data_IF_562863279955
#
_entry.id   IF_562863279955
#
_cell.length_a   1.000
_cell.length_b   1.000
_cell.length_c   1.000
_cell.angle_alpha   90.00
_cell.angle_beta   90.00
_cell.angle_gamma   90.00
#
_symmetry.space_group_name_H-M   'P 1'
#
loop_
_entity.id
_entity.type
_entity.pdbx_description
1 polymer ?
#
# COMPACT_ATOMS: atom_id res chain seq x y z
N UNK A 1 -22.14 53.79 17.37
CA UNK A 1 -20.98 53.92 15.99
C UNK A 1 -19.74 53.38 16.80
N UNK A 2 -19.00 52.28 17.16
CA UNK A 2 -17.69 51.60 16.59
C UNK A 2 -17.47 49.90 17.09
N UNK A 3 -17.25 49.83 16.30
CA UNK A 3 -17.37 48.29 16.17
C UNK A 3 -15.68 47.47 16.38
N UNK A 4 -16.06 46.34 17.75
CA UNK A 4 -15.85 45.61 17.74
C UNK A 4 -15.35 43.87 17.36
N UNK A 5 -14.06 43.80 16.54
CA UNK A 5 -14.49 42.49 15.68
C UNK A 5 -14.65 41.25 16.67
N UNK A 6 -15.31 40.20 15.89
CA UNK A 6 -14.84 38.59 16.26
C UNK A 6 -14.12 38.08 16.90
N UNK A 7 -12.81 38.42 16.64
CA UNK A 7 -11.43 38.11 16.92
C UNK A 7 -10.69 38.46 17.93
N UNK A 8 -11.50 38.53 19.43
CA UNK A 8 -10.43 38.69 20.49
C UNK A 8 -10.27 37.28 21.42
N UNK A 9 -8.80 37.78 21.38
CA UNK A 9 -8.18 36.37 21.83
C UNK A 9 -8.85 36.03 23.06
N UNK A 10 -8.92 34.53 22.65
CA UNK A 10 -8.72 33.36 24.14
C UNK A 10 -7.74 33.19 24.57
N UNK A 11 -7.56 33.23 25.87
CA UNK A 11 -6.51 33.00 27.01
C UNK A 11 -6.01 31.89 26.60
N UNK A 12 -5.03 31.15 26.35
CA UNK A 12 -4.04 30.11 26.34
C UNK A 12 -4.54 29.35 27.71
N UNK A 13 -5.22 28.30 27.41
CA UNK A 13 -4.87 27.34 28.88
C UNK A 13 -3.94 26.85 28.67
N UNK A 14 -2.55 26.85 29.02
CA UNK A 14 -1.21 26.18 28.99
C UNK A 14 -1.63 24.53 29.57
N UNK A 15 -1.89 23.95 28.44
CA UNK A 15 -2.33 22.36 28.64
C UNK A 15 -1.00 21.59 29.09
N UNK A 16 -0.34 21.59 30.75
CA UNK A 16 0.56 20.35 30.94
C UNK A 16 0.35 19.48 30.66
N UNK A 17 1.82 18.41 30.22
CA UNK A 17 1.94 17.55 29.40
C UNK A 17 1.72 16.36 30.47
N UNK A 18 0.50 15.53 30.00
CA UNK A 18 0.32 14.70 31.25
C UNK A 18 1.38 13.42 30.55
N UNK A 19 1.86 12.24 31.73
CA UNK A 19 2.99 11.25 31.57
C UNK A 19 1.69 9.73 30.71
N UNK A 20 2.48 9.04 30.01
CA UNK A 20 1.97 8.47 29.26
C UNK A 20 1.58 7.01 30.33
N UNK A 21 2.44 7.08 31.82
CA UNK A 21 2.00 6.16 32.73
C UNK A 21 0.07 6.98 33.56
N UNK A 22 0.23 7.95 33.22
CA UNK A 22 -1.18 8.60 33.57
C UNK A 22 -2.25 8.16 32.94
N UNK A 23 -2.08 8.22 31.81
CA UNK A 23 -3.02 7.93 30.91
C UNK A 23 -3.71 6.62 30.56
N UNK A 24 -2.66 5.46 31.33
CA UNK A 24 -2.88 4.03 31.61
C UNK A 24 -3.33 3.87 32.77
N UNK A 25 -4.04 4.68 33.76
CA UNK A 25 -4.27 4.30 34.91
C UNK A 25 -5.55 3.55 35.48
N UNK A 26 -5.64 2.23 36.30
CA UNK A 26 -6.62 1.60 35.92
C UNK A 26 -7.87 2.58 36.60
N UNK A 27 -8.02 3.85 37.20
CA UNK A 27 -8.65 4.80 37.83
C UNK A 27 -9.54 5.58 36.80
N UNK A 28 -8.94 6.15 35.57
CA UNK A 28 -9.30 6.57 34.00
C UNK A 28 -9.73 5.52 33.68
N UNK A 29 -9.61 4.32 33.56
CA UNK A 29 -10.67 3.20 32.91
C UNK A 29 -11.97 3.41 33.70
N UNK A 30 -11.67 3.35 35.22
CA UNK A 30 -13.11 3.36 35.68
C UNK A 30 -14.06 4.30 36.14
N UNK A 31 -13.22 5.66 35.66
CA UNK A 31 -13.79 6.87 35.18
C UNK A 31 -14.65 7.05 33.82
N UNK A 32 -14.20 6.47 32.42
CA UNK A 32 -14.66 6.32 31.54
C UNK A 32 -16.19 5.59 31.41
N UNK A 33 -15.74 4.06 32.29
CA UNK A 33 -16.61 2.86 32.18
C UNK A 33 -17.64 3.50 33.44
N UNK A 34 -17.78 4.26 34.31
CA UNK A 34 -18.56 5.50 34.76
C UNK A 34 -19.50 6.44 34.02
N UNK A 35 -18.41 7.02 33.30
CA UNK A 35 -19.26 7.92 32.25
C UNK A 35 -19.77 7.25 31.14
N UNK A 36 -19.48 6.17 30.77
CA UNK A 36 -20.22 5.81 29.73
C UNK A 36 -21.82 4.99 30.42
N UNK A 37 -21.38 4.50 31.81
CA UNK A 37 -23.03 4.05 32.02
C UNK A 37 -23.43 5.14 32.36
N UNK A 38 -23.69 6.53 32.10
CA UNK A 38 -24.55 7.71 32.05
C UNK A 38 -25.22 7.84 31.12
N UNK A 39 -25.33 7.50 29.85
CA UNK A 39 -26.23 7.13 28.99
C UNK A 39 -27.09 6.22 28.70
N UNK A 40 -28.49 7.03 28.26
CA UNK A 40 -29.70 6.17 28.55
C UNK A 40 -29.86 5.31 27.63
N UNK A 41 -30.31 3.92 28.40
CA UNK A 41 -30.59 2.72 27.69
C UNK A 41 -31.24 2.73 26.53
N UNK A 42 -30.80 2.19 25.27
CA UNK A 42 -31.24 1.36 23.89
C UNK A 42 -31.87 0.04 24.52
N UNK A 43 -33.11 -0.17 24.23
CA UNK A 43 -33.82 -1.80 24.66
C UNK A 43 -33.35 -2.85 24.20
N UNK A 44 -32.94 -3.59 25.39
CA UNK A 44 -32.55 -5.06 25.35
C UNK A 44 -33.00 -6.20 24.28
N UNK A 45 -32.18 -6.58 23.69
CA UNK A 45 -32.47 -7.80 22.83
C UNK A 45 -31.50 -8.97 23.02
N UNK A 46 -31.53 -9.26 24.57
CA UNK A 46 -31.35 -10.72 25.09
C UNK A 46 -31.83 -11.50 23.96
N UNK A 47 -32.06 -12.13 22.95
CA UNK A 47 -32.08 -13.61 22.18
C UNK A 47 -31.34 -14.63 22.66
N UNK A 48 -31.60 -15.11 23.31
CA UNK A 48 -30.79 -16.52 23.75
C UNK A 48 -30.31 -17.38 22.73
N UNK A 49 -29.38 -17.83 22.37
CA UNK A 49 -28.64 -19.22 21.64
C UNK A 49 -27.73 -19.30 23.11
N UNK A 50 -28.25 -20.76 23.18
CA UNK A 50 -27.32 -21.60 24.07
C UNK A 50 -26.52 -22.03 23.22
N UNK A 51 -25.23 -21.57 23.82
CA UNK A 51 -23.91 -22.06 23.28
C UNK A 51 -22.88 -23.29 24.61
N UNK A 52 -23.65 -24.51 24.17
CA UNK A 52 -23.10 -25.59 25.07
C UNK A 52 -21.38 -25.70 25.14
N UNK A 53 -21.24 -25.75 26.13
CA UNK A 53 -19.50 -26.07 26.62
C UNK A 53 -18.99 -26.95 25.50
N UNK A 54 -18.35 -26.40 24.68
CA UNK A 54 -16.98 -26.80 23.60
C UNK A 54 -15.91 -25.70 23.61
N UNK A 55 -14.64 -25.87 23.80
CA UNK A 55 -13.63 -25.46 23.50
C UNK A 55 -13.65 -26.03 22.07
N UNK A 56 -13.13 -25.39 21.25
CA UNK A 56 -12.77 -25.45 20.02
C UNK A 56 -12.45 -23.62 19.06
N UNK A 57 -11.11 -23.52 18.90
CA UNK A 57 -10.74 -22.69 18.59
C UNK A 57 -9.92 -23.27 17.05
N UNK A 58 -10.91 -23.79 15.96
CA UNK A 58 -10.96 -24.71 14.52
C UNK A 58 -10.91 -23.60 13.51
N UNK A 59 -11.50 -22.51 13.65
CA UNK A 59 -11.49 -21.31 12.19
C UNK A 59 -11.01 -20.02 12.09
N UNK A 60 -9.99 -19.91 12.10
CA UNK A 60 -9.83 -18.70 11.49
C UNK A 60 -10.57 -18.08 10.79
N UNK A 61 -11.09 -18.74 9.70
CA UNK A 61 -11.93 -18.75 8.77
C UNK A 61 -13.64 -18.36 9.54
N UNK A 62 -13.97 -18.65 10.81
CA UNK A 62 -15.04 -18.20 11.49
C UNK A 62 -14.69 -16.58 12.11
N UNK A 63 -13.22 -16.67 12.66
CA UNK A 63 -12.95 -15.30 13.25
C UNK A 63 -12.76 -14.13 12.35
N UNK A 64 -12.22 -14.44 11.37
CA UNK A 64 -12.20 -13.97 10.32
C UNK A 64 -13.68 -13.14 9.32
N UNK A 65 -14.81 -14.05 9.14
CA UNK A 65 -16.40 -13.68 9.33
C UNK A 65 -17.12 -13.19 9.69
N UNK A 66 -16.60 -13.67 11.28
CA UNK A 66 -17.05 -12.63 12.90
C UNK A 66 -16.56 -11.10 12.64
N UNK A 67 -15.40 -10.98 12.06
CA UNK A 67 -15.16 -9.43 12.47
C UNK A 67 -15.31 -8.76 10.93
N UNK A 68 -15.35 -9.47 10.10
CA UNK A 68 -15.83 -9.02 9.01
C UNK A 68 -16.96 -8.48 9.11
N UNK A 69 -18.36 -9.51 9.48
CA UNK A 69 -19.52 -9.17 9.89
C UNK A 69 -19.48 -7.86 10.78
N UNK A 70 -18.27 -7.56 11.80
CA UNK A 70 -18.52 -6.60 12.76
C UNK A 70 -18.06 -5.64 11.85
N UNK A 71 -17.38 -5.05 10.84
CA UNK A 71 -17.25 -4.42 10.46
C UNK A 71 -17.55 -3.60 9.45
N UNK A 72 -18.90 -4.78 8.68
CA UNK A 72 -19.98 -3.74 8.12
C UNK A 72 -20.83 -3.55 8.47
N UNK A 73 -21.00 -4.18 9.88
CA UNK A 73 -22.63 -3.56 10.94
C UNK A 73 -21.79 -2.22 11.43
N UNK A 74 -20.65 -1.58 11.56
CA UNK A 74 -20.02 -0.53 12.22
C UNK A 74 -20.57 0.59 10.89
N UNK A 75 -19.87 -0.02 9.44
CA UNK A 75 -20.59 0.87 8.21
C UNK A 75 -22.33 1.13 8.06
N UNK A 76 -22.81 0.31 8.61
CA UNK A 76 -24.50 0.14 8.49
C UNK A 76 -24.63 1.16 9.62
N UNK A 77 -24.15 1.21 10.75
CA UNK A 77 -24.60 2.39 11.64
C UNK A 77 -23.78 3.77 11.56
N UNK A 78 -22.32 4.09 10.72
CA UNK A 78 -22.08 5.08 10.74
C UNK A 78 -22.55 5.76 9.30
N UNK A 79 -23.50 4.76 7.87
CA UNK A 79 -24.67 5.57 7.19
C UNK A 79 -25.60 5.78 7.98
N UNK A 80 -26.06 5.19 8.78
CA UNK A 80 -27.27 5.83 9.75
C UNK A 80 -27.42 6.98 9.99
N UNK A 81 -25.88 7.02 10.48
CA UNK A 81 -25.90 8.85 11.81
C UNK A 81 -25.54 9.58 10.65
N UNK A 82 -24.84 9.38 9.26
CA UNK A 82 -25.12 10.63 8.53
C UNK A 82 -26.14 10.73 7.63
N UNK A 83 -27.23 9.77 7.34
CA UNK A 83 -28.40 10.17 7.18
C UNK A 83 -29.04 10.82 8.06
N UNK A 84 -28.96 10.87 9.25
CA UNK A 84 -29.61 11.64 9.94
C UNK A 84 -29.48 13.20 10.51
N UNK A 85 -28.13 13.11 10.27
CA UNK A 85 -27.02 14.34 10.41
C UNK A 85 -27.75 15.55 9.02
N UNK A 86 -27.74 14.77 7.73
CA UNK A 86 -28.01 15.43 6.48
C UNK A 86 -29.91 15.55 6.52
N UNK A 87 -30.37 14.82 7.04
CA UNK A 87 -31.80 14.63 7.00
C UNK A 87 -32.49 15.22 8.35
N UNK A 88 -31.50 16.03 9.02
CA UNK A 88 -32.25 16.95 10.47
C UNK A 88 -32.45 18.11 10.48
N UNK A 89 -31.89 18.79 9.32
CA UNK A 89 -31.82 20.43 9.01
C UNK A 89 -32.52 20.54 7.10
N UNK A 90 -32.50 19.20 6.74
CA UNK A 90 -32.99 19.55 5.64
C UNK A 90 -34.50 19.37 5.41
N UNK A 91 -35.15 19.93 4.26
CA UNK A 91 -36.63 19.63 4.18
C UNK A 91 -36.31 18.52 3.02
N UNK A 92 -35.84 17.75 2.51
CA UNK A 92 -35.58 16.93 1.86
C UNK A 92 -34.90 15.70 2.15
N UNK A 93 -35.18 14.50 2.05
CA UNK A 93 -34.75 13.44 2.87
C UNK A 93 -34.06 12.41 1.92
N UNK A 94 -32.84 12.00 2.28
CA UNK A 94 -31.54 11.27 1.34
C UNK A 94 -31.97 10.16 2.54
N UNK A 95 -32.11 8.76 1.68
CA UNK A 95 -31.55 7.66 2.33
C UNK A 95 -30.25 6.80 1.48
N UNK A 96 -29.43 6.22 2.34
CA UNK A 96 -28.04 5.23 1.89
C UNK A 96 -28.76 3.75 2.01
N UNK A 97 -29.55 3.58 2.04
CA UNK A 97 -30.36 1.99 2.52
C UNK A 97 -29.98 1.18 1.22
N UNK A 98 -29.54 1.90 -0.07
CA UNK A 98 -29.01 0.71 -0.90
C UNK A 98 -27.51 0.69 -0.89
N UNK A 99 -26.63 0.98 0.17
CA UNK A 99 -25.19 1.27 0.18
C UNK A 99 -24.78 0.24 1.48
N UNK A 100 -26.06 -0.41 2.64
CA UNK A 100 -25.87 -0.64 3.65
C UNK A 100 -25.30 -2.00 2.86
N UNK A 101 -24.61 -2.83 3.98
CA UNK A 101 -23.96 -4.20 3.74
C UNK A 101 -24.67 -5.46 4.09
N UNK A 102 -25.39 -4.87 5.35
CA UNK A 102 -25.95 -6.22 5.96
C UNK A 102 -27.90 -6.16 6.32
N UNK A 103 -28.33 -6.99 5.21
CA UNK A 103 -29.72 -6.44 5.24
C UNK A 103 -30.36 -8.04 5.71
N UNK A 104 -31.17 -7.92 6.90
CA UNK A 104 -32.02 -8.65 7.77
C UNK A 104 -32.45 -9.73 6.83
N UNK A 105 -32.08 -10.86 7.32
CA UNK A 105 -32.12 -12.35 6.21
C UNK A 105 -33.07 -12.84 7.12
N UNK A 106 -33.90 -13.54 6.88
CA UNK A 106 -35.21 -14.43 7.75
C UNK A 106 -34.56 -15.64 6.61
N UNK A 107 -34.40 -16.95 7.69
CA UNK A 107 -34.23 -18.11 7.57
C UNK A 107 -35.12 -18.84 6.64
N UNK A 108 -34.83 -19.52 4.90
CA UNK A 108 -35.61 -20.29 4.71
C UNK A 108 -34.54 -21.33 3.91
N UNK A 109 -34.62 -22.53 3.75
CA UNK A 109 -34.19 -23.51 3.40
C UNK A 109 -34.53 -23.23 2.05
N UNK A 110 -33.40 -24.79 1.12
CA UNK A 110 -33.90 -25.27 0.09
C UNK A 110 -33.62 -24.72 -1.08
N UNK A 111 -33.21 -25.12 -2.17
CA UNK A 111 -33.37 -25.67 -3.84
C UNK A 111 -32.59 -24.20 -3.98
N UNK A 112 -31.68 -25.01 -5.66
CA UNK A 112 -31.18 -24.24 -6.68
C UNK A 112 -31.99 -23.41 -7.18
N UNK A 113 -32.10 -22.08 -7.09
CA UNK A 113 -32.44 -21.56 -8.76
C UNK A 113 -32.01 -19.93 -8.21
N UNK A 114 -31.45 -19.03 -8.83
CA UNK A 114 -31.40 -17.94 -8.46
C UNK A 114 -32.50 -17.24 -8.03
N UNK A 115 -32.64 -16.66 -7.16
CA UNK A 115 -34.01 -16.13 -6.72
C UNK A 115 -33.54 -14.08 -7.01
N UNK A 116 -34.08 -13.97 -7.55
CA UNK A 116 -33.94 -12.23 -7.72
C UNK A 116 -34.24 -11.54 -6.41
N UNK A 117 -32.93 -10.80 -5.98
CA UNK A 117 -32.90 -10.36 -4.49
C UNK A 117 -33.69 -8.75 -4.62
N UNK A 118 -34.65 -9.20 -4.59
CA UNK A 118 -35.71 -7.75 -4.65
C UNK A 118 -37.27 -7.64 -4.48
N UNK A 119 -37.72 -8.21 -3.49
CA UNK A 119 -38.50 -7.89 -2.61
C UNK A 119 -37.98 -7.07 -1.06
N UNK A 120 -38.60 -5.79 -1.53
CA UNK A 120 -38.40 -4.80 -0.33
C UNK A 120 -39.67 -4.33 0.27
N UNK A 121 -39.54 -3.97 1.58
CA UNK A 121 -41.28 -3.68 1.86
C UNK A 121 -41.82 -2.48 1.07
N UNK A 122 -42.97 -2.55 0.46
CA UNK A 122 -43.45 -1.56 -0.33
C UNK A 122 -43.29 -0.40 0.06
N UNK A 123 -42.44 0.56 -0.02
CA UNK A 123 -42.49 2.32 0.44
C UNK A 123 -43.64 2.94 -0.75
N UNK A 124 -44.60 3.46 0.30
CA UNK A 124 -45.33 4.34 -0.29
C UNK A 124 -45.24 5.72 -1.40
N UNK A 125 -43.92 5.84 -1.28
CA UNK A 125 -43.16 7.04 -1.57
C UNK A 125 -42.55 6.81 -3.14
N UNK A 126 -41.68 5.42 -3.41
CA UNK A 126 -41.26 4.84 -4.47
C UNK A 126 -42.32 4.87 -5.65
N UNK A 127 -41.34 5.34 -6.79
CA UNK A 127 -42.52 5.23 -7.94
C UNK A 127 -42.78 3.71 -8.66
N UNK A 128 -43.58 3.47 -8.44
CA UNK A 128 -43.84 1.34 -9.09
C UNK A 128 -42.34 1.33 -9.83
N UNK A 129 -41.90 0.40 -9.98
CA UNK A 129 -41.07 -0.28 -10.79
C UNK A 129 -41.70 -0.55 -12.03
N UNK A 130 -40.88 0.20 -13.53
CA UNK A 130 -41.55 -0.67 -14.69
C UNK A 130 -41.52 -1.73 -14.94
N UNK A 131 -42.86 -2.62 -15.01
CA UNK A 131 -43.31 -3.92 -15.49
C UNK A 131 -42.55 -4.37 -16.39
N UNK A 132 -41.46 -5.73 -16.15
CA UNK A 132 -40.78 -6.26 -16.75
C UNK A 132 -41.40 -6.89 -17.50
N UNK A 133 -41.41 -6.21 -19.59
CA UNK A 133 -42.19 -7.01 -20.15
C UNK A 133 -41.52 -8.40 -20.38
N UNK A 134 -43.11 -9.07 -20.25
CA UNK A 134 -42.75 -10.68 -20.64
C UNK A 134 -42.13 -11.13 -21.94
N UNK A 135 -41.39 -12.55 -21.37
CA UNK A 135 -40.75 -13.13 -22.45
C UNK A 135 -41.33 -13.07 -23.70
N UNK A 136 -42.26 -12.67 -23.76
CA UNK A 136 -43.04 -12.74 -25.57
C UNK A 136 -42.48 -11.71 -26.12
N UNK A 137 -41.98 -10.13 -25.79
CA UNK A 137 -41.79 -8.85 -26.24
C UNK A 137 -42.12 -7.82 -26.17
N UNK A 138 -44.09 -7.88 -26.30
CA UNK A 138 -44.65 -7.28 -25.94
C UNK A 138 -46.23 -7.32 -25.00
N UNK A 139 -46.77 -6.14 -24.72
CA UNK A 139 -47.63 -5.56 -24.03
C UNK A 139 -48.94 -5.33 -24.43
N UNK A 140 -49.96 -5.83 -24.09
CA UNK A 140 -51.14 -5.27 -24.58
C UNK A 140 -52.13 -6.43 -25.74
N UNK A 141 -53.41 -5.71 -26.09
CA UNK A 141 -53.93 -6.20 -27.08
C UNK A 141 -54.85 -5.19 -27.88
N UNK A 142 -54.44 -5.11 -29.22
CA UNK A 142 -55.12 -4.07 -30.03
C UNK A 142 -54.43 -3.14 -30.84
N UNK A 143 -54.72 -2.02 -30.40
CA UNK A 143 -53.89 -0.54 -30.66
C UNK A 143 -52.89 -0.33 -29.57
N UNK A 144 -53.11 -0.49 -28.58
CA UNK A 144 -52.07 -0.04 -27.62
C UNK A 144 -51.39 -1.28 -27.06
N UNK A 145 -50.57 -1.59 -27.87
CA UNK A 145 -49.12 -2.15 -28.15
C UNK A 145 -47.85 -1.95 -27.68
N UNK A 146 -47.11 -2.12 -26.51
CA UNK A 146 -46.03 -1.22 -25.88
C UNK A 146 -45.22 -2.21 -26.25
N UNK A 147 -43.87 -2.37 -27.14
CA UNK A 147 -43.09 -2.71 -27.40
C UNK A 147 -41.88 -2.73 -26.73
N UNK A 148 -40.79 -3.23 -26.75
CA UNK A 148 -39.65 -3.12 -25.48
C UNK A 148 -38.84 -2.09 -26.11
N UNK A 149 -39.56 -1.20 -27.49
CA UNK A 149 -38.48 0.11 -27.84
C UNK A 149 -39.39 1.75 -27.75
N UNK A 150 -40.40 1.38 -27.22
CA UNK A 150 -41.57 2.32 -26.51
C UNK A 150 -40.89 3.40 -26.33
N UNK A 151 -40.53 4.72 -26.37
CA UNK A 151 -39.43 5.72 -26.33
C UNK A 151 -39.79 5.87 -24.86
N UNK A 152 -40.82 5.93 -24.59
CA UNK A 152 -41.59 6.24 -23.10
C UNK A 152 -40.91 5.61 -22.18
N UNK A 153 -41.15 4.36 -22.38
CA UNK A 153 -40.42 3.07 -21.48
C UNK A 153 -39.34 3.14 -21.27
N UNK A 154 -38.75 3.39 -22.36
CA UNK A 154 -36.91 3.37 -22.26
C UNK A 154 -36.23 4.39 -21.94
N UNK A 155 -36.88 5.58 -22.05
CA UNK A 155 -36.68 7.02 -21.48
C UNK A 155 -36.73 6.68 -19.83
N UNK A 156 -37.91 6.17 -19.42
CA UNK A 156 -37.88 6.05 -17.90
C UNK A 156 -36.81 4.96 -17.40
N UNK A 157 -36.69 4.01 -18.10
CA UNK A 157 -35.72 2.69 -17.62
C UNK A 157 -34.26 3.57 -17.68
N UNK A 158 -34.03 3.95 -18.84
CA UNK A 158 -32.99 4.63 -18.55
C UNK A 158 -32.48 5.83 -17.34
N UNK A 159 -33.70 6.59 -17.24
CA UNK A 159 -33.54 7.38 -15.58
C UNK A 159 -32.74 6.53 -14.56
N UNK A 160 -34.42 5.60 -14.24
CA UNK A 160 -33.88 4.58 -13.73
C UNK A 160 -32.68 3.54 -13.07
N UNK A 161 -31.62 4.07 -14.23
CA UNK A 161 -30.63 3.49 -14.51
C UNK A 161 -29.47 4.26 -14.39
N UNK A 162 -29.59 5.57 -14.38
CA UNK A 162 -28.69 6.84 -13.74
C UNK A 162 -28.00 6.91 -12.45
N UNK A 163 -29.08 5.92 -11.31
CA UNK A 163 -29.22 6.09 -9.70
C UNK A 163 -28.11 5.21 -9.73
N UNK A 164 -27.71 4.29 -10.78
CA UNK A 164 -26.51 3.32 -10.18
C UNK A 164 -25.19 3.84 -10.94
N UNK A 165 -25.10 5.25 -11.36
CA UNK A 165 -23.76 5.96 -11.72
C UNK A 165 -22.65 5.76 -10.71
N UNK A 166 -21.57 5.96 -10.32
CA UNK A 166 -20.95 7.01 -9.43
C UNK A 166 -21.00 7.83 -8.46
N UNK A 167 -21.43 7.65 -7.59
CA UNK A 167 -22.03 8.37 -6.30
C UNK A 167 -21.00 10.28 -6.94
N UNK A 168 -19.75 10.40 -7.15
CA UNK A 168 -19.31 10.83 -7.32
C UNK A 168 -19.69 12.58 -8.91
N UNK A 169 -20.34 11.42 -9.30
CA UNK A 169 -21.04 12.31 -10.68
C UNK A 169 -22.75 12.89 -10.22
N UNK A 170 -22.70 14.06 -9.69
CA UNK A 170 -23.88 14.66 -9.37
C UNK A 170 -24.80 14.68 -10.61
N UNK A 171 -25.49 13.50 -11.05
CA UNK A 171 -26.53 13.88 -12.11
C UNK A 171 -28.29 14.52 -11.65
N UNK A 172 -27.62 15.18 -9.75
CA UNK A 172 -29.19 15.50 -9.71
C UNK A 172 -30.08 14.28 -9.06
N UNK A 173 -30.74 14.66 -8.00
CA UNK A 173 -31.87 13.74 -7.83
C UNK A 173 -32.92 13.96 -8.61
N UNK A 174 -33.88 13.03 -9.46
CA UNK A 174 -34.61 13.01 -10.45
C UNK A 174 -35.87 12.94 -9.79
N UNK A 175 -35.93 12.96 -8.58
CA UNK A 175 -37.38 12.34 -7.23
C UNK A 175 -38.22 13.53 -7.49
N UNK A 176 -38.94 13.15 -8.59
CA UNK A 176 -40.76 14.50 -8.43
C UNK A 176 -40.48 14.58 -9.54
N UNK A 177 -40.03 13.91 -10.51
CA UNK A 177 -39.78 14.60 -12.00
C UNK A 177 -39.93 13.22 -13.02
N UNK A 178 -40.95 13.35 -13.92
CA UNK A 178 -41.10 12.59 -14.81
C UNK A 178 -39.91 12.38 -16.00
N UNK A 179 -38.56 12.35 -15.31
CA UNK A 179 -37.33 12.12 -16.36
C UNK A 179 -37.51 11.30 -16.94
N UNK A 180 -37.47 11.78 -18.63
CA UNK A 180 -37.38 10.87 -19.74
C UNK A 180 -36.05 10.92 -20.52
N UNK A 181 -34.68 10.20 -20.33
CA UNK A 181 -33.32 10.17 -20.49
C UNK A 181 -33.56 9.79 -22.55
N UNK A 182 -33.11 10.42 -22.96
CA UNK A 182 -33.19 9.18 -24.33
C UNK A 182 -31.94 8.52 -24.66
N UNK A 183 -31.68 7.57 -25.37
CA UNK A 183 -30.47 6.50 -25.38
C UNK A 183 -29.59 7.32 -25.67
N UNK A 184 -29.65 8.49 -26.66
CA UNK A 184 -28.33 9.41 -26.94
C UNK A 184 -27.89 9.91 -26.10
N UNK A 185 -28.93 10.04 -24.94
CA UNK A 185 -27.93 11.12 -23.68
C UNK A 185 -27.64 10.34 -22.15
N UNK A 186 -28.32 9.15 -22.22
CA UNK A 186 -28.17 8.09 -21.50
C UNK A 186 -26.61 7.55 -21.77
N UNK A 187 -26.15 7.51 -23.23
CA UNK A 187 -24.56 6.87 -23.41
C UNK A 187 -23.84 7.82 -23.33
N UNK A 188 -24.10 8.73 -23.64
CA UNK A 188 -22.96 9.91 -23.52
C UNK A 188 -23.19 10.06 -22.18
N UNK A 189 -23.81 10.20 -20.83
CA UNK A 189 -23.43 10.36 -20.14
C UNK A 189 -22.89 9.31 -19.29
N UNK A 190 -23.29 7.73 -19.49
CA UNK A 190 -22.44 6.77 -19.01
C UNK A 190 -21.27 6.91 -19.68
N UNK A 191 -20.52 7.21 -20.87
CA UNK A 191 -18.93 6.94 -21.24
C UNK A 191 -18.57 8.64 -20.50
N UNK A 192 -19.39 9.34 -20.28
CA UNK A 192 -18.66 10.24 -19.26
C UNK A 192 -18.16 10.29 -17.65
N UNK A 193 -18.96 9.61 -17.39
CA UNK A 193 -18.85 9.01 -15.97
C UNK A 193 -17.46 7.90 -16.35
N UNK A 194 -17.48 7.11 -17.01
CA UNK A 194 -16.63 6.27 -17.44
C UNK A 194 -15.02 6.64 -17.31
N UNK A 195 -15.10 7.94 -18.20
CA UNK A 195 -14.07 8.68 -18.51
C UNK A 195 -13.15 9.50 -17.31
N UNK A 196 -14.78 9.89 -16.71
CA UNK A 196 -14.69 10.33 -15.20
C UNK A 196 -14.04 9.78 -14.32
N UNK A 197 -14.18 8.89 -14.23
CA UNK A 197 -13.96 7.95 -13.13
C UNK A 197 -12.33 7.04 -13.37
N UNK A 198 -11.75 6.83 -15.25
CA UNK A 198 -10.59 6.74 -14.89
C UNK A 198 -9.95 7.85 -15.04
N UNK A 199 -10.52 8.72 -14.75
CA UNK A 199 -9.30 10.06 -14.43
C UNK A 199 -8.99 10.64 -13.28
N UNK A 200 -10.21 10.26 -12.41
CA UNK A 200 -9.95 10.10 -11.09
C UNK A 200 -9.24 8.95 -10.04
N UNK A 201 -9.48 8.11 -10.98
CA UNK A 201 -8.50 6.74 -10.76
C UNK A 201 -7.28 7.28 -10.34
N UNK A 202 -7.00 7.69 -11.67
CA UNK A 202 -5.48 8.20 -12.33
C UNK A 202 -5.04 9.31 -11.18
N UNK A 203 -5.73 10.32 -10.67
CA UNK A 203 -5.20 11.55 -10.03
C UNK A 203 -5.04 10.87 -8.47
N UNK A 204 -5.77 10.18 -8.02
CA UNK A 204 -6.00 9.66 -6.46
C UNK A 204 -4.47 8.49 -6.64
N UNK A 205 -3.83 7.91 -7.78
CA UNK A 205 -2.91 7.10 -7.80
C UNK A 205 -1.59 7.84 -7.78
N UNK A 206 -2.01 8.96 -8.45
CA UNK A 206 -0.91 10.16 -8.43
C UNK A 206 -0.76 10.95 -7.44
N UNK A 207 -1.79 11.27 -6.79
CA UNK A 207 -1.93 11.57 -4.82
C UNK A 207 -1.20 10.64 -4.34
N UNK A 208 -1.49 9.36 -4.17
CA UNK A 208 -0.91 8.14 -3.67
C UNK A 208 0.73 8.28 -3.92
N UNK A 209 0.89 8.19 -5.30
CA UNK A 209 2.92 8.47 -5.17
C UNK A 209 2.96 9.62 -5.16
N UNK A 210 2.43 10.96 -5.08
CA UNK A 210 3.21 11.92 -4.63
C UNK A 210 2.98 12.53 -3.53
N UNK A 211 2.54 11.72 -2.33
CA UNK A 211 2.97 11.81 -0.90
C UNK A 211 4.24 11.22 -0.63
N UNK A 212 5.30 12.30 -0.86
CA UNK A 212 6.94 12.51 -0.76
C UNK A 212 6.88 12.03 0.64
N UNK A 213 5.94 12.07 2.04
CA UNK A 213 6.47 11.45 3.04
C UNK A 213 6.34 10.00 3.46
N UNK A 214 6.46 9.26 2.54
CA UNK A 214 5.97 7.85 2.70
C UNK A 214 7.31 7.13 1.59
N UNK A 215 8.86 7.16 2.15
CA UNK A 215 9.87 6.85 1.20
C UNK A 215 9.76 5.07 0.70
N UNK A 216 8.63 4.60 0.67
CA UNK A 216 8.14 3.19 0.37
C UNK A 216 6.75 3.81 -0.25
N UNK A 217 6.72 2.84 -1.38
CA UNK A 217 5.42 2.54 -1.53
C UNK A 217 4.29 1.67 -0.71
N UNK A 218 3.11 2.00 -1.18
CA UNK A 218 2.16 1.65 -0.25
C UNK A 218 1.97 -0.30 -0.38
N UNK A 219 2.35 -0.98 -1.56
CA UNK A 219 2.47 -2.38 -2.11
C UNK A 219 3.78 -2.77 -1.61
N UNK A 220 4.52 -1.89 -1.40
CA UNK A 220 6.00 -2.46 -0.57
C UNK A 220 6.16 -2.53 0.71
N UNK A 221 5.57 -1.45 1.08
CA UNK A 221 4.86 -1.56 2.38
C UNK A 221 4.57 -2.92 2.77
N UNK A 222 3.25 -3.01 2.43
CA UNK A 222 2.65 -4.44 2.51
C UNK A 222 3.98 -5.68 2.52
N UNK A 223 4.44 -5.73 1.54
CA UNK A 223 5.46 -6.89 1.36
C UNK A 223 6.94 -6.71 2.66
N UNK A 224 6.88 -5.53 3.37
CA UNK A 224 7.70 -5.51 4.50
C UNK A 224 6.64 -6.27 5.26
N UNK A 225 5.32 -5.95 5.89
CA UNK A 225 4.83 -6.19 6.81
C UNK A 225 4.62 -7.82 6.80
N UNK A 226 4.28 -8.70 5.19
CA UNK A 226 4.55 -10.07 5.00
C UNK A 226 6.30 -10.43 5.66
N UNK A 227 6.86 -9.98 5.23
CA UNK A 227 8.03 -10.58 6.15
C UNK A 227 7.99 -10.49 7.29
N UNK A 228 7.66 -9.37 8.22
CA UNK A 228 7.75 -9.24 9.91
C UNK A 228 6.43 -10.77 10.01
N UNK A 229 5.50 -10.60 9.37
CA UNK A 229 4.48 -11.96 9.44
C UNK A 229 4.70 -13.05 9.20
N UNK A 230 6.00 -13.41 8.17
CA UNK A 230 6.68 -14.73 8.14
C UNK A 230 7.48 -14.89 9.07
N UNK A 231 8.01 -13.65 10.24
CA UNK A 231 9.13 -14.54 11.01
C UNK A 231 10.46 -14.24 10.11
N UNK A 232 10.20 -13.59 9.41
CA UNK A 232 11.93 -13.05 8.55
C UNK A 232 12.45 -11.81 9.01
N UNK A 233 11.76 -11.10 9.75
CA UNK A 233 12.48 -9.98 10.44
C UNK A 233 11.35 -10.16 11.63
N UNK A 234 11.91 -9.78 12.70
CA UNK A 234 11.08 -9.35 13.78
C UNK A 234 10.57 -7.81 13.73
N UNK A 235 11.32 -7.07 13.70
CA UNK A 235 11.04 -5.65 13.45
C UNK A 235 11.43 -5.03 12.29
N UNK A 236 11.47 -3.61 11.96
CA UNK A 236 11.52 -2.66 11.46
C UNK A 236 12.05 -1.49 11.68
N UNK A 237 13.18 -1.19 12.17
CA UNK A 237 13.51 0.27 13.20
C UNK A 237 13.95 0.98 12.05
N UNK A 238 13.20 1.96 11.38
CA UNK A 238 13.53 3.12 11.24
C UNK A 238 14.43 3.10 9.94
N UNK A 239 14.58 4.27 9.37
CA UNK A 239 15.43 4.66 7.83
C UNK A 239 16.80 4.86 8.26
N UNK A 240 17.29 3.91 8.07
CA UNK A 240 19.06 4.62 8.07
C UNK A 240 19.64 5.68 6.77
N UNK A 241 18.54 5.27 5.34
CA UNK A 241 19.46 6.03 4.57
C UNK A 241 18.71 6.19 3.00
N UNK A 242 18.12 7.05 3.14
CA UNK A 242 17.47 7.25 1.61
C UNK A 242 18.89 7.77 0.24
N UNK A 243 18.50 6.82 -0.04
CA UNK A 243 19.41 7.14 -1.72
C UNK A 243 18.42 7.45 -2.83
N UNK A 244 19.01 8.08 -4.03
CA UNK A 244 18.47 8.29 -5.32
C UNK A 244 17.62 7.09 -5.60
N UNK A 245 18.41 5.85 -5.44
CA UNK A 245 17.95 5.05 -6.27
C UNK A 245 17.29 3.63 -5.10
N UNK A 246 17.50 3.42 -4.13
CA UNK A 246 17.22 2.63 -2.91
C UNK A 246 16.87 3.42 -1.70
N UNK A 247 16.45 2.92 -0.78
CA UNK A 247 15.69 3.40 0.54
C UNK A 247 16.38 2.35 1.52
N UNK A 248 16.84 2.19 2.55
CA UNK A 248 18.12 1.31 3.37
C UNK A 248 17.42 1.53 4.78
N UNK A 249 16.35 0.64 5.66
CA UNK A 249 15.66 0.52 6.83
C UNK A 249 17.09 -0.57 7.50
N UNK A 250 16.96 0.04 9.40
CA UNK A 250 17.37 -1.52 9.77
C UNK A 250 16.30 -2.12 10.14
N UNK A 251 16.40 -3.07 10.65
CA UNK A 251 15.61 -4.28 10.98
C UNK A 251 16.07 -5.36 11.73
N UNK A 252 15.36 -5.67 13.15
CA UNK A 252 16.20 -6.86 13.79
C UNK A 252 15.80 -8.17 13.16
N UNK A 253 16.82 -9.05 13.23
CA UNK A 253 16.45 -10.10 12.69
C UNK A 253 15.36 -11.35 12.65
N UNK A 254 14.79 -12.05 12.21
CA UNK A 254 14.07 -12.68 12.75
C UNK A 254 14.28 -14.28 12.80
N UNK A 255 13.75 -15.31 13.31
CA UNK A 255 14.33 -16.80 13.48
C UNK A 255 13.70 -17.45 12.50
N UNK A 256 14.08 -17.90 11.51
CA UNK A 256 14.05 -18.96 10.22
C UNK A 256 14.21 -19.88 10.67
N UNK A 257 13.37 -21.10 10.76
CA UNK A 257 13.51 -22.56 11.20
C UNK A 257 14.83 -22.70 10.43
N UNK A 258 14.90 -22.57 8.98
CA UNK A 258 15.82 -23.03 8.08
C UNK A 258 17.11 -22.36 7.72
N UNK A 259 17.69 -21.43 8.27
CA UNK A 259 18.59 -20.09 7.91
C UNK A 259 18.68 -19.60 9.28
N UNK A 260 20.22 -19.18 9.25
CA UNK A 260 20.63 -18.39 10.39
C UNK A 260 20.63 -16.87 9.91
N UNK A 261 20.08 -16.20 10.78
CA UNK A 261 19.28 -15.05 10.66
C UNK A 261 20.16 -13.73 11.65
N UNK A 262 20.60 -13.04 11.03
CA UNK A 262 21.60 -12.04 12.37
C UNK A 262 20.70 -11.70 12.61
N UNK A 263 21.24 -11.49 13.83
CA UNK A 263 20.33 -10.34 14.89
C UNK A 263 19.76 -9.22 14.23
N UNK A 264 21.26 -8.40 13.63
CA UNK A 264 20.51 -6.87 12.69
C UNK A 264 20.85 -7.20 11.38
N UNK A 265 20.07 -6.78 10.73
CA UNK A 265 19.62 -6.91 9.55
C UNK A 265 19.63 -5.41 8.97
N UNK A 266 20.03 -5.21 7.55
CA UNK A 266 19.28 -4.31 6.97
C UNK A 266 18.36 -4.38 5.53
N UNK A 267 17.22 -3.64 5.65
CA UNK A 267 16.44 -4.03 4.44
C UNK A 267 16.56 -2.94 2.95
N UNK A 268 17.31 -3.19 1.83
CA UNK A 268 17.68 -2.36 0.71
C UNK A 268 16.32 -2.57 0.17
N UNK A 269 15.65 -1.64 -0.19
CA UNK A 269 13.82 -1.48 -0.96
C UNK A 269 14.49 -0.47 -2.10
N UNK A 270 14.12 -0.94 -3.27
CA UNK A 270 14.72 -0.28 -4.38
C UNK A 270 13.58 0.36 -4.40
N UNK A 271 13.60 1.90 -5.48
CA UNK A 271 12.65 2.59 -5.28
C UNK A 271 12.21 1.89 -6.83
N UNK A 272 10.71 2.12 -6.46
CA UNK A 272 9.81 1.75 -8.14
C UNK A 272 9.55 2.94 -8.74
N UNK A 273 9.70 3.98 -8.52
CA UNK A 273 9.29 5.28 -9.27
C UNK A 273 9.99 5.53 -10.15
N UNK A 274 8.81 5.63 -11.53
CA UNK A 274 9.95 6.05 -13.47
C UNK A 274 11.25 6.98 -12.90
N UNK A 275 10.93 7.41 -12.77
CA UNK A 275 12.18 9.20 -12.99
C UNK A 275 13.29 9.08 -12.73
N UNK A 276 13.80 7.87 -11.54
CA UNK A 276 14.80 7.91 -11.46
C UNK A 276 15.95 6.72 -12.36
N UNK A 277 15.16 5.90 -13.33
CA UNK A 277 15.56 4.70 -14.13
C UNK A 277 16.55 5.72 -15.61
N UNK A 278 16.43 6.48 -15.74
CA UNK A 278 17.13 7.12 -17.36
C UNK A 278 18.61 6.68 -17.23
N UNK A 279 19.18 7.09 -16.31
CA UNK A 279 21.14 6.74 -16.90
C UNK A 279 21.14 4.73 -16.43
N UNK A 280 20.58 4.10 -15.70
CA UNK A 280 20.17 2.95 -15.59
C UNK A 280 20.64 1.74 -16.62
N UNK A 281 20.17 2.05 -17.69
CA UNK A 281 20.01 1.29 -19.06
C UNK A 281 21.75 0.96 -19.48
N UNK A 282 22.62 1.87 -19.13
CA UNK A 282 24.18 1.70 -19.40
C UNK A 282 25.12 0.43 -18.87
N UNK A 283 24.48 0.25 -17.70
CA UNK A 283 24.87 -0.93 -16.62
C UNK A 283 24.07 -1.81 -16.44
N UNK A 284 22.63 -2.73 -17.74
CA UNK A 284 22.69 -3.80 -17.94
C UNK A 284 22.19 -3.96 -18.83
N UNK A 285 22.50 -3.35 -19.99
CA UNK A 285 22.37 -3.44 -21.22
C UNK A 285 22.99 -4.48 -22.64
N UNK A 286 24.51 -4.54 -21.93
CA UNK A 286 25.00 -5.09 -22.41
C UNK A 286 25.81 -6.27 -21.68
N UNK A 287 24.78 -6.48 -20.53
CA UNK A 287 25.44 -7.92 -19.66
C UNK A 287 25.03 -8.79 -20.01
N UNK A 288 25.49 -9.45 -20.90
CA UNK A 288 24.65 -11.43 -21.27
C UNK A 288 23.75 -11.68 -20.43
N UNK A 289 23.65 -11.52 -19.56
CA UNK A 289 22.98 -12.26 -18.42
C UNK A 289 21.55 -11.76 -18.53
N UNK A 290 21.28 -10.43 -19.20
CA UNK A 290 20.35 -9.91 -19.26
C UNK A 290 19.61 -8.96 -20.61
N UNK A 291 21.04 -9.29 -21.76
CA UNK A 291 20.39 -8.98 -23.04
C UNK A 291 19.31 -9.12 -23.78
N UNK A 292 18.89 -10.86 -23.25
CA UNK A 292 17.76 -10.72 -24.54
C UNK A 292 16.60 -10.78 -23.52
N UNK A 293 16.47 -10.30 -22.57
CA UNK A 293 15.65 -9.78 -21.33
C UNK A 293 15.45 -8.47 -21.30
N UNK A 294 16.20 -7.14 -21.71
CA UNK A 294 15.81 -6.51 -21.21
C UNK A 294 14.89 -5.32 -22.19
N UNK A 295 15.25 -5.24 -23.50
CA UNK A 295 14.46 -4.63 -24.46
C UNK A 295 13.08 -4.71 -24.16
N UNK A 296 11.97 -5.36 -23.61
CA UNK A 296 10.65 -5.53 -23.31
C UNK A 296 9.88 -5.39 -22.10
N UNK A 297 10.73 -5.48 -21.16
CA UNK A 297 10.41 -5.20 -20.02
C UNK A 297 9.86 -3.89 -18.73
N UNK A 298 8.80 -4.30 -18.24
CA UNK A 298 8.20 -3.61 -17.60
C UNK A 298 9.28 -2.85 -16.18
N UNK A 299 9.21 -1.55 -16.09
CA UNK A 299 10.40 -1.38 -15.52
C UNK A 299 9.95 -1.83 -14.05
N UNK A 300 9.28 -2.33 -13.19
CA UNK A 300 8.98 -3.06 -12.08
C UNK A 300 9.67 -4.36 -12.75
N UNK A 301 9.80 -4.98 -13.39
CA UNK A 301 10.48 -6.37 -13.69
C UNK A 301 12.07 -5.94 -13.90
N UNK A 302 12.48 -4.61 -14.66
CA UNK A 302 14.06 -4.19 -14.71
C UNK A 302 14.82 -4.29 -12.95
N UNK A 303 13.79 -3.70 -12.27
CA UNK A 303 14.23 -3.49 -10.66
C UNK A 303 14.62 -4.70 -10.11
N UNK A 304 13.48 -5.46 -10.84
CA UNK A 304 14.04 -6.96 -9.64
C UNK A 304 14.69 -7.64 -10.04
N UNK A 305 15.55 -7.00 -11.40
CA UNK A 305 17.30 -7.91 -11.71
C UNK A 305 18.20 -7.27 -11.48
N UNK A 306 17.82 -5.88 -11.13
CA UNK A 306 18.97 -5.00 -10.36
C UNK A 306 18.89 -5.65 -8.75
N UNK A 307 17.92 -5.66 -8.21
CA UNK A 307 18.34 -6.34 -6.57
C UNK A 307 18.38 -7.19 -6.64
N UNK A 308 18.11 -9.16 -7.89
CA UNK A 308 18.73 -10.05 -8.16
C UNK A 308 20.28 -10.33 -8.24
N UNK A 309 20.65 -9.00 -9.67
CA UNK A 309 21.92 -8.50 -9.65
C UNK A 309 22.78 -8.72 -8.39
N UNK A 310 22.62 -7.74 -7.61
CA UNK A 310 22.93 -7.27 -6.41
C UNK A 310 23.60 -8.16 -5.33
N UNK A 311 21.99 -9.35 -5.33
CA UNK A 311 22.37 -10.47 -4.43
C UNK A 311 23.36 -11.16 -4.92
N UNK A 312 23.76 -11.75 -6.54
CA UNK A 312 24.49 -12.77 -6.37
C UNK A 312 25.86 -12.06 -6.77
N UNK A 313 25.98 -10.47 -7.24
CA UNK A 313 27.15 -10.07 -7.15
C UNK A 313 27.90 -9.76 -4.87
N UNK A 314 27.29 -9.99 -4.59
CA UNK A 314 27.08 -10.04 -2.60
C UNK A 314 27.68 -11.58 -2.77
N UNK A 315 27.07 -12.34 -2.68
CA UNK A 315 27.39 -13.85 -3.20
C UNK A 315 28.74 -14.33 -3.87
N UNK A 316 28.93 -13.63 -4.72
CA UNK A 316 30.64 -13.82 -5.30
C UNK A 316 31.33 -13.35 -4.81
N UNK A 317 31.13 -12.19 -3.88
CA UNK A 317 32.29 -11.17 -3.08
C UNK A 317 32.26 -12.50 -1.84
N UNK A 318 31.37 -12.41 -1.05
CA UNK A 318 31.23 -13.50 -0.16
C UNK A 318 32.31 -14.91 -0.12
N UNK A 319 31.73 -15.40 -1.29
CA UNK A 319 32.67 -16.23 -1.58
C UNK A 319 34.29 -16.60 -1.83
N UNK A 320 34.97 -15.33 -2.42
CA UNK A 320 35.88 -15.14 -2.17
C UNK A 320 36.20 -14.24 -0.80
N UNK A 321 35.93 -14.47 0.07
CA UNK A 321 35.91 -13.26 1.53
C UNK A 321 36.21 -12.45 1.77
N UNK A 322 35.56 -11.49 0.79
CA UNK A 322 35.71 -10.12 0.19
C UNK A 322 34.99 -9.45 1.87
N UNK A 323 35.22 -8.35 2.55
CA UNK A 323 34.59 -7.76 3.81
C UNK A 323 32.96 -6.83 2.40
N UNK A 324 31.66 -8.15 2.70
CA UNK A 324 30.58 -7.26 2.31
C UNK A 324 29.41 -7.89 3.44
N UNK A 325 28.38 -7.01 3.07
CA UNK A 325 27.03 -7.35 3.80
C UNK A 325 27.08 -8.93 3.30
N UNK A 326 26.64 -9.48 4.12
CA UNK A 326 25.92 -11.32 3.79
C UNK A 326 24.09 -11.16 3.33
N UNK A 327 23.88 -11.94 2.31
CA UNK A 327 22.16 -11.45 2.18
C UNK A 327 21.76 -12.91 2.55
N UNK A 328 20.79 -12.89 3.85
CA UNK A 328 19.82 -13.18 3.75
C UNK A 328 18.54 -13.43 3.09
N UNK A 329 18.36 -12.92 2.34
CA UNK A 329 16.86 -13.03 1.58
C UNK A 329 16.64 -12.15 0.95
N UNK A 330 15.88 -12.30 -0.43
CA UNK A 330 15.70 -11.39 -1.33
C UNK A 330 14.22 -11.68 -1.88
N UNK A 331 13.49 -10.65 -2.14
CA UNK A 331 11.82 -10.46 -1.89
C UNK A 331 11.74 -9.59 -3.14
N UNK A 332 11.46 -9.92 -4.24
CA UNK A 332 10.68 -9.59 -5.47
C UNK A 332 12.02 -8.10 -5.12
N UNK A 333 11.93 -6.91 -4.94
CA UNK A 333 12.80 -6.00 -5.03
C UNK A 333 13.09 -5.08 -3.87
N UNK A 334 12.89 -6.39 -2.67
CA UNK A 334 13.64 -5.80 -1.36
C UNK A 334 14.16 -6.95 -0.78
N UNK A 335 15.82 -6.12 -0.69
CA UNK A 335 17.02 -7.26 -0.02
C UNK A 335 17.12 -7.10 1.14
N UNK A 336 17.44 -8.23 1.72
CA UNK A 336 17.52 -8.12 3.23
C UNK A 336 19.03 -8.88 3.17
N UNK A 337 20.11 -7.90 4.20
CA UNK A 337 21.14 -8.55 4.00
C UNK A 337 21.83 -7.76 5.91
N UNK A 338 23.24 -8.42 5.97
CA UNK A 338 23.57 -8.04 7.27
C UNK A 338 23.91 -6.49 7.99
N UNK A 339 23.37 -5.92 9.14
CA UNK A 339 23.97 -5.40 9.67
C UNK A 339 25.61 -5.05 9.41
N UNK A 340 26.09 -3.78 9.13
CA UNK A 340 27.36 -3.40 9.33
C UNK A 340 27.70 -2.20 10.20
N UNK A 341 27.96 -2.53 11.81
CA UNK A 341 27.44 -1.42 12.75
C UNK A 341 27.50 -2.17 13.77
N UNK A 342 27.32 -1.33 14.87
CA UNK A 342 27.30 -1.59 16.34
C UNK A 342 26.41 -1.12 17.09
N UNK A 343 25.24 -1.57 17.83
CA UNK A 343 24.41 -1.34 18.83
C UNK A 343 23.28 -0.07 18.25
N UNK A 344 22.66 -0.81 17.09
CA UNK A 344 21.85 -0.17 16.24
C UNK A 344 22.72 1.07 15.31
N UNK A 345 23.97 1.05 15.72
CA UNK A 345 24.38 2.73 14.83
C UNK A 345 24.99 2.09 13.52
N UNK A 346 24.58 2.78 12.22
CA UNK A 346 25.57 1.93 11.15
C UNK A 346 26.99 2.21 11.02
N UNK A 347 27.95 1.49 10.69
CA UNK A 347 29.30 1.99 10.12
C UNK A 347 29.44 3.53 9.32
N UNK A 348 30.21 4.56 9.96
CA UNK A 348 30.53 5.49 9.02
C UNK A 348 31.00 5.15 7.75
N UNK A 349 30.65 5.78 6.24
CA UNK A 349 31.26 5.66 5.02
C UNK A 349 32.81 6.38 5.52
N UNK A 350 33.65 6.02 4.61
CA UNK A 350 35.36 6.18 4.42
C UNK A 350 35.67 7.60 4.79
N UNK A 351 34.55 8.45 3.44
CA UNK A 351 34.56 9.77 3.48
C UNK A 351 34.00 10.28 4.94
N UNK A 352 33.43 9.77 6.20
CA UNK A 352 32.78 10.85 7.10
C UNK A 352 33.53 10.10 8.36
N UNK A 353 34.54 8.89 8.12
CA UNK A 353 35.62 8.18 9.11
C UNK A 353 36.84 9.13 9.39
N UNK A 354 36.86 9.56 10.74
CA UNK A 354 37.92 10.04 11.26
C UNK A 354 39.03 9.21 11.39
N UNK A 355 40.06 8.69 10.62
CA UNK A 355 40.72 7.88 10.70
C UNK A 355 42.10 8.59 10.77
N UNK A 356 43.35 7.96 11.50
CA UNK A 356 44.53 8.42 12.01
C UNK A 356 45.33 7.95 10.60
N UNK A 357 46.60 8.37 10.46
CA UNK A 357 47.65 8.07 9.28
C UNK A 357 47.76 7.06 8.82
N UNK A 358 47.86 5.62 10.04
CA UNK A 358 47.99 4.53 10.12
C UNK A 358 47.15 3.82 9.49
N UNK A 359 46.18 3.86 9.86
CA UNK A 359 44.68 3.47 9.57
C UNK A 359 44.11 3.47 8.03
N UNK A 360 44.11 4.82 7.90
CA UNK A 360 44.36 5.61 6.13
C UNK A 360 45.26 4.66 5.33
N UNK A 361 46.27 4.48 5.69
CA UNK A 361 47.19 3.74 4.97
C UNK A 361 47.12 2.59 4.98
N UNK A 362 46.49 1.93 6.23
CA UNK A 362 45.91 0.76 6.10
C UNK A 362 44.35 -0.09 5.45
N UNK A 363 43.78 1.05 5.48
CA UNK A 363 42.31 1.21 4.49
C UNK A 363 42.67 1.27 2.95
N UNK A 364 43.83 2.45 2.58
CA UNK A 364 44.30 2.23 0.88
C UNK A 364 44.55 0.72 0.96
N UNK A 365 45.49 0.13 1.34
CA UNK A 365 46.12 -1.38 0.91
C UNK A 365 45.08 -2.44 1.22
N UNK A 366 44.22 -2.35 2.09
CA UNK A 366 42.94 -2.94 2.01
C UNK A 366 42.10 -3.04 0.85
N UNK A 367 42.15 -1.63 0.49
CA UNK A 367 41.13 -1.65 -0.96
C UNK A 367 41.99 -1.78 -2.22
N UNK A 368 42.97 -1.68 -2.02
CA UNK A 368 43.60 -2.35 -3.34
C UNK A 368 43.69 -4.00 -3.47
N UNK A 369 43.60 -4.15 -2.60
CA UNK A 369 43.97 -6.01 -2.01
C UNK A 369 42.37 -6.38 -2.70
N UNK A 370 41.03 -5.74 -1.91
CA UNK A 370 40.16 -6.41 -2.10
C UNK A 370 39.20 -5.61 -3.75
N UNK A 371 40.42 -4.64 -4.48
CA UNK A 371 40.20 -4.27 -5.61
C UNK A 371 40.79 -5.27 -6.78
N UNK A 372 41.87 -6.07 -6.49
CA UNK A 372 42.44 -7.27 -6.94
C UNK A 372 41.79 -8.45 -6.95
N UNK A 373 40.98 -8.58 -6.01
CA UNK A 373 39.96 -10.08 -5.70
C UNK A 373 39.00 -9.88 -6.50
N UNK A 374 38.02 -8.74 -6.81
CA UNK A 374 37.18 -8.23 -7.46
C UNK A 374 37.58 -8.91 -8.60
N UNK A 375 38.39 -8.11 -9.22
CA UNK A 375 38.98 -8.22 -10.53
C UNK A 375 38.87 -10.21 -10.97
N UNK A 376 40.09 -10.41 -10.25
CA UNK A 376 41.17 -11.81 -10.29
C UNK A 376 39.35 -12.91 -9.68
N UNK A 377 39.52 -13.08 -8.86
CA UNK A 377 38.53 -13.91 -8.24
C UNK A 377 36.91 -13.64 -8.39
N UNK A 378 36.26 -12.61 -8.12
CA UNK A 378 35.41 -12.58 -8.25
C UNK A 378 34.48 -12.02 -10.46
N UNK A 379 35.36 -12.23 -10.94
CA UNK A 379 35.53 -11.44 -12.36
C UNK A 379 34.42 -10.31 -12.47
N UNK A 380 34.88 -9.60 -11.19
CA UNK A 380 33.67 -8.21 -11.47
C UNK A 380 34.90 -6.94 -11.16
N UNK A 381 34.04 -6.03 -11.57
CA UNK A 381 34.17 -4.56 -11.75
C UNK A 381 33.45 -3.97 -10.76
N UNK A 382 33.55 -3.59 -9.50
CA UNK A 382 32.95 -2.13 -9.03
C UNK A 382 32.21 -1.41 -9.93
N UNK A 383 32.46 -0.87 -10.47
CA UNK A 383 32.27 0.58 -11.37
C UNK A 383 31.74 1.48 -10.72
N UNK A 384 31.47 1.81 -9.95
CA UNK A 384 31.16 3.01 -8.77
C UNK A 384 31.86 3.22 -7.59
N UNK A 385 33.34 2.38 -7.68
CA UNK A 385 33.97 2.20 -6.20
C UNK A 385 34.57 4.10 -6.00
N UNK A 386 34.17 4.13 -4.67
CA UNK A 386 34.35 5.55 -3.85
C UNK A 386 34.25 5.62 -2.30
N UNK A 387 34.63 6.40 -1.75
CA UNK A 387 34.61 6.75 -0.54
C UNK A 387 33.07 6.67 0.08
N UNK A 388 32.51 6.72 -0.40
CA UNK A 388 30.82 7.06 -0.30
C UNK A 388 30.02 5.51 -0.05
N UNK A 389 30.54 4.63 -0.85
CA UNK A 389 30.43 3.15 -0.64
C UNK A 389 31.52 1.98 -0.22
N UNK A 390 32.23 2.61 0.48
CA UNK A 390 32.85 1.88 1.68
C UNK A 390 32.45 2.27 3.15
N UNK A 391 32.40 1.49 4.11
CA UNK A 391 32.10 1.79 5.30
C UNK A 391 33.76 0.83 6.01
N UNK A 392 33.80 1.70 7.15
CA UNK A 392 35.08 1.32 7.81
C UNK A 392 34.46 0.96 9.60
N UNK A 393 34.76 -0.16 9.46
CA UNK A 393 34.28 -0.79 10.75
C UNK A 393 35.17 -1.64 11.26
N UNK A 394 35.86 -1.50 12.59
CA UNK A 394 36.67 -2.90 13.36
C UNK A 394 38.08 -3.05 12.50
N UNK A 395 38.65 -1.72 12.46
CA UNK A 395 39.80 -1.28 11.34
C UNK A 395 39.91 -2.02 10.24
N UNK A 396 38.84 -2.47 9.43
CA UNK A 396 38.46 -3.49 8.27
C UNK A 396 37.73 -2.00 7.05
N UNK A 397 37.59 -2.16 6.06
CA UNK A 397 36.91 -1.68 5.03
C UNK A 397 36.20 -2.92 4.46
N UNK A 398 34.72 -2.31 4.40
CA UNK A 398 33.17 -3.13 3.85
C UNK A 398 32.93 -2.51 2.93
N UNK A 399 32.98 -3.29 1.36
CA UNK A 399 32.12 -2.78 0.37
C UNK A 399 30.87 -3.08 0.35
N UNK A 400 30.40 -1.97 0.21
CA UNK A 400 29.03 -1.73 -0.35
C UNK A 400 28.12 -1.27 -1.55
N UNK A 401 27.09 -1.56 -2.14
CA UNK A 401 26.87 -1.07 -3.15
C UNK A 401 27.29 -1.62 -4.65
N UNK A 402 27.33 -3.10 -4.69
CA UNK A 402 27.78 -3.92 -6.10
C UNK A 402 26.24 -3.81 -6.99
N UNK A 403 25.76 -2.97 -7.23
CA UNK A 403 24.31 -3.38 -8.15
C UNK A 403 24.67 -2.86 -9.00
N UNK A 404 25.64 -1.97 -9.38
CA UNK A 404 26.51 -1.16 -10.73
C UNK A 404 27.24 -2.20 -11.18
N UNK A 405 28.00 -3.18 -10.38
CA UNK A 405 29.10 -3.73 -10.79
C UNK A 405 28.86 -4.57 -11.95
N UNK A 406 29.81 -4.90 -13.35
CA UNK A 406 29.89 -5.34 -14.48
C UNK A 406 30.79 -6.44 -14.46
N UNK A 407 30.75 -7.19 -15.17
CA UNK A 407 32.14 -8.17 -15.39
C UNK A 407 33.05 -7.59 -16.64
N UNK A 408 34.71 -7.59 -16.40
CA UNK A 408 35.45 -7.12 -16.85
C UNK A 408 35.96 -7.83 -18.54
N UNK A 409 34.77 -8.18 -19.18
CA UNK A 409 34.16 -8.62 -20.23
C UNK A 409 33.16 -7.62 -21.43
N UNK A 410 32.84 -6.84 -20.25
CA UNK A 410 31.76 -5.98 -20.51
C UNK A 410 32.64 -4.84 -21.50
N UNK A 411 31.76 -4.24 -22.55
CA UNK A 411 32.79 -2.95 -23.58
C UNK A 411 33.60 -1.98 -22.61
N UNK A 412 32.71 -1.58 -21.67
CA UNK A 412 33.24 -0.70 -21.02
C UNK A 412 33.50 -1.14 -19.64
N UNK A 413 34.11 -2.34 -19.19
CA UNK A 413 34.72 -3.04 -18.25
C UNK A 413 35.88 -2.46 -17.56
N UNK A 414 36.87 -2.12 -18.38
CA UNK A 414 38.07 -1.74 -18.39
C UNK A 414 38.27 -0.34 -17.94
N UNK A 415 37.48 0.26 -18.58
CA UNK A 415 37.08 2.27 -18.45
C UNK A 415 36.51 2.73 -17.41
N UNK A 416 35.46 1.46 -17.12
CA UNK A 416 35.14 1.75 -15.57
C UNK A 416 36.43 1.19 -14.30
N UNK A 417 36.72 0.40 -14.63
CA UNK A 417 38.45 0.00 -13.43
C UNK A 417 38.94 0.67 -13.26
N UNK A 418 39.73 2.17 -14.84
CA UNK A 418 40.53 2.69 -14.52
C UNK A 418 39.90 3.73 -13.42
N UNK A 419 38.22 4.27 -14.14
CA UNK A 419 37.85 5.24 -12.96
C UNK A 419 37.94 4.87 -11.43
N UNK A 420 37.49 3.82 -11.56
CA UNK A 420 37.65 2.72 -9.55
C UNK A 420 38.91 3.23 -9.32
N UNK A 421 39.95 2.98 -9.66
CA UNK A 421 41.32 3.15 -9.46
C UNK A 421 41.48 4.76 -9.11
N UNK A 422 41.41 5.70 -10.14
CA UNK A 422 41.44 6.90 -9.71
C UNK A 422 40.82 7.76 -8.43
N UNK A 423 39.39 7.00 -8.38
CA UNK A 423 38.86 7.80 -7.39
C UNK A 423 39.78 7.00 -5.86
N UNK A 424 40.27 5.91 -6.09
CA UNK A 424 40.48 5.50 -4.77
C UNK A 424 41.84 6.28 -4.63
N UNK A 425 42.71 6.66 -5.57
CA UNK A 425 44.05 7.41 -5.29
C UNK A 425 44.22 8.85 -5.15
N UNK A 426 42.93 9.48 -4.94
CA UNK A 426 42.47 10.57 -4.79
C UNK A 426 41.96 10.61 -3.17
#
# INVERSE_FOLDING_TARGET
>A
MILQSPWSATTTKTVSVCSLTDVMSEQLAKQLDEESNAFPDFPDVSVVLDVGEALDTDSDLMLAQMLQMQFDKEFDTQLRTEEKKFNGDSKLSISFENYRMVHPYEDSVSSEDEVDWQDTPHDPYKADKPMTTPRKGFTGKGKNITTKHDEVVCGRKNTSRMDNFAPEVNVGDGLGMDLKLSNQVYNSLKQHCYSEQRRSSRLHEKKEHSTAEQAVDPKTRLLMYKMVNAGVLENINGCISTGKESVVFHAAGGSMEDKAVPNECVLKVFKTTLNEFKNRDKYIKDDYRFKDRFSKLNPRKVIRLWAEKEMHNLARMKNADIPCPEVVVLKKHILVMSFIGKDHVPAPKLKDAMLSSEDMKKAYYQVLHMMHQLYMECNLVHADLSEYNMLWHEGKVWLIDVSQSIEPTHPHGLEFLFRDCRNVDV
#
